data_IF_417229302712
#
_entry.id   IF_417229302712
#
_cell.length_a   1.000
_cell.length_b   1.000
_cell.length_c   1.000
_cell.angle_alpha   90.00
_cell.angle_beta   90.00
_cell.angle_gamma   90.00
#
_symmetry.space_group_name_H-M   'P 1'
#
loop_
_entity.id
_entity.type
_entity.pdbx_description
1 polymer ?
#
# COMPACT_ATOMS: atom_id res chain seq x y z
N UNK A 1 19.79 -8.49 -5.12
CA UNK A 1 18.50 -9.38 -5.82
C UNK A 1 17.51 -8.11 -5.55
N UNK A 2 17.00 -7.19 -6.31
CA UNK A 2 15.74 -6.29 -5.26
C UNK A 2 14.67 -6.52 -6.48
N UNK A 3 14.01 -7.44 -6.10
CA UNK A 3 12.49 -7.82 -6.97
C UNK A 3 11.33 -6.86 -6.57
N UNK A 4 11.08 -5.77 -7.65
CA UNK A 4 10.13 -4.99 -7.04
C UNK A 4 9.15 -5.36 -7.89
N UNK A 5 7.75 -5.73 -7.19
CA UNK A 5 6.29 -6.31 -7.61
C UNK A 5 5.55 -5.02 -7.81
N UNK A 6 5.49 -4.65 -8.87
CA UNK A 6 4.42 -4.04 -9.28
C UNK A 6 3.03 -4.29 -9.49
N UNK A 7 2.22 -4.52 -8.27
CA UNK A 7 0.51 -4.43 -8.94
C UNK A 7 -0.25 -4.10 -9.94
N UNK A 8 -0.38 -3.98 -11.07
CA UNK A 8 -1.06 -3.28 -12.43
C UNK A 8 -2.78 -2.96 -11.66
N UNK A 9 -2.62 -2.52 -10.45
CA UNK A 9 -3.73 -1.68 -10.43
C UNK A 9 -4.17 -0.54 -11.71
N UNK A 10 -5.15 -0.85 -12.51
CA UNK A 10 -5.82 0.08 -13.10
C UNK A 10 -6.77 0.88 -12.65
N UNK A 11 -6.30 2.43 -12.45
CA UNK A 11 -7.05 3.21 -11.62
C UNK A 11 -6.90 3.51 -10.73
N UNK A 12 -6.75 4.95 -9.93
CA UNK A 12 -6.71 5.00 -8.31
C UNK A 12 -8.00 4.83 -7.37
N UNK A 13 -8.92 4.51 -7.88
CA UNK A 13 -10.12 3.73 -6.96
C UNK A 13 -9.70 2.12 -6.77
N UNK A 14 -8.94 1.55 -6.47
CA UNK A 14 -9.06 0.34 -6.62
C UNK A 14 -8.18 0.41 -5.16
N UNK A 15 -7.92 1.30 -3.90
CA UNK A 15 -7.16 1.32 -3.22
C UNK A 15 -7.71 0.84 -2.25
N UNK A 16 -7.98 -0.39 -1.55
CA UNK A 16 -8.82 -0.36 -0.53
C UNK A 16 -8.51 -1.57 1.12
N UNK A 17 -8.74 -1.62 2.21
CA UNK A 17 -7.97 -2.14 3.29
C UNK A 17 -7.70 -3.88 2.50
N UNK A 18 -8.60 -4.29 1.86
CA UNK A 18 -8.89 -5.43 1.36
C UNK A 18 -7.83 -5.80 0.35
N UNK A 19 -7.75 -5.32 -0.71
CA UNK A 19 -6.44 -5.04 -1.35
C UNK A 19 -5.17 -4.94 -0.82
N UNK A 20 -4.86 -3.81 0.04
CA UNK A 20 -3.68 -3.62 0.86
C UNK A 20 -3.36 -5.00 1.49
N UNK A 21 -4.03 -5.53 2.43
CA UNK A 21 -3.90 -6.66 3.51
C UNK A 21 -3.23 -8.02 2.40
N UNK A 22 -3.46 -7.81 0.91
CA UNK A 22 -2.92 -9.28 0.60
C UNK A 22 -1.94 -9.15 0.71
N UNK A 23 -0.94 -7.82 0.60
CA UNK A 23 0.61 -7.84 0.76
C UNK A 23 1.22 -8.85 2.47
N UNK A 24 0.32 -8.92 3.43
CA UNK A 24 0.51 -9.90 4.40
C UNK A 24 0.94 -11.29 4.29
N UNK A 25 0.74 -11.89 3.08
CA UNK A 25 0.70 -13.21 2.51
C UNK A 25 2.34 -13.34 1.84
N UNK A 26 3.17 -12.31 1.48
CA UNK A 26 4.36 -12.30 1.19
C UNK A 26 5.30 -12.47 1.89
N UNK A 27 6.37 -13.23 1.45
CA UNK A 27 7.37 -13.84 2.24
C UNK A 27 8.67 -13.39 1.55
N UNK A 28 9.99 -12.63 2.20
CA UNK A 28 9.73 -12.34 3.34
C UNK A 28 8.36 -11.01 3.95
N UNK A 29 8.24 -11.19 5.05
CA UNK A 29 6.77 -10.51 5.62
C UNK A 29 6.97 -9.16 4.83
N UNK A 30 5.83 -8.60 4.49
CA UNK A 30 6.28 -6.81 4.29
C UNK A 30 5.96 -6.42 5.95
N UNK A 31 6.92 -5.50 6.23
CA UNK A 31 6.65 -3.84 7.13
C UNK A 31 6.50 -2.97 6.86
N UNK A 32 6.60 -2.36 5.57
CA UNK A 32 6.62 -1.06 5.14
C UNK A 32 6.05 -1.31 3.95
N UNK A 33 4.75 -0.51 3.41
CA UNK A 33 4.16 -0.38 1.86
C UNK A 33 4.40 0.79 1.49
N UNK A 34 4.93 1.31 0.52
CA UNK A 34 5.31 2.70 0.15
C UNK A 34 4.16 2.52 -1.41
N UNK A 35 3.13 3.33 -1.22
CA UNK A 35 2.16 3.74 -2.33
C UNK A 35 2.36 4.78 -3.41
N UNK A 36 3.23 5.06 -4.61
CA UNK A 36 3.41 5.94 -5.17
C UNK A 36 1.67 6.05 -5.74
N UNK A 37 1.12 7.69 -5.68
CA UNK A 37 -0.06 8.01 -5.86
C UNK A 37 -0.54 8.57 -7.35
N UNK A 38 0.73 9.27 -8.10
CA UNK A 38 1.02 9.93 -9.11
C UNK A 38 0.95 11.86 -8.36
N UNK A 39 0.43 12.08 -9.63
CA UNK A 39 0.02 13.69 -9.53
C UNK A 39 -1.25 14.22 -8.76
N UNK A 40 -1.91 13.04 -8.57
CA UNK A 40 -3.21 13.51 -7.57
C UNK A 40 -2.96 12.56 -6.16
N UNK A 41 -2.09 13.81 -5.04
CA UNK A 41 -1.88 13.40 -3.46
C UNK A 41 -3.55 12.94 -2.73
N UNK A 42 -4.36 11.88 -3.63
CA UNK A 42 -5.69 11.75 -2.43
C UNK A 42 -4.90 10.91 -1.81
N UNK A 43 -4.42 11.92 -0.68
CA UNK A 43 -3.98 11.04 0.70
C UNK A 43 -5.27 10.10 1.01
N UNK A 44 -4.31 8.69 1.39
CA UNK A 44 -4.80 7.46 1.71
C UNK A 44 -6.18 7.85 3.02
N UNK A 45 -6.81 7.58 3.47
CA UNK A 45 -7.99 7.64 4.27
C UNK A 45 -7.29 7.63 5.61
N UNK A 46 -7.17 8.32 6.71
CA UNK A 46 -5.89 8.02 7.97
C UNK A 46 -6.53 6.48 8.78
N UNK A 47 -7.95 6.16 8.33
CA UNK A 47 -8.33 5.05 9.24
C UNK A 47 -7.78 3.97 8.53
N UNK A 48 -7.68 4.46 7.04
CA UNK A 48 -7.05 2.76 6.75
C UNK A 48 -5.81 2.80 6.93
N UNK A 49 -4.66 3.73 6.53
CA UNK A 49 -3.19 3.63 7.71
C UNK A 49 -3.10 3.19 8.60
N UNK A 50 -4.50 3.41 9.68
CA UNK A 50 -4.11 2.97 11.09
C UNK A 50 -4.50 1.77 10.88
N UNK A 51 -5.85 0.99 10.14
CA UNK A 51 -5.90 -0.70 10.19
C UNK A 51 -4.70 -1.33 9.27
N UNK A 52 -4.15 -0.75 8.60
CA UNK A 52 -3.02 -1.23 8.04
C UNK A 52 -1.57 -1.89 8.97
N UNK A 53 -1.60 -0.59 9.89
CA UNK A 53 -0.36 -0.49 10.66
C UNK A 53 -0.85 -1.59 12.49
N UNK A 54 -2.35 -1.51 12.52
CA UNK A 54 -2.67 -2.48 13.17
C UNK A 54 -2.47 -4.29 12.79
N UNK A 55 -2.56 -3.92 11.62
CA UNK A 55 -2.13 -5.55 10.84
C UNK A 55 -0.79 -5.72 10.25
N UNK A 56 0.38 -4.91 11.32
CA UNK A 56 1.53 -5.24 11.09
C UNK A 56 2.33 -4.48 9.97
N UNK A 57 1.81 -3.56 8.92
CA UNK A 57 2.04 -3.09 7.71
C UNK A 57 2.19 -1.41 8.32
N UNK A 58 3.38 -0.62 8.29
CA UNK A 58 2.74 0.82 7.69
C UNK A 58 2.99 1.17 6.65
N UNK A 59 2.01 1.97 6.35
CA UNK A 59 1.53 2.50 4.98
C UNK A 59 2.34 3.94 4.92
N UNK A 60 3.34 4.16 3.50
CA UNK A 60 3.96 5.71 3.39
C UNK A 60 2.98 6.20 2.19
N UNK A 61 2.67 6.99 1.64
CA UNK A 61 2.51 7.71 0.58
C UNK A 61 3.32 8.60 -0.40
N UNK A 62 3.74 8.54 -1.05
CA UNK A 62 4.73 9.59 -1.70
C UNK A 62 3.95 9.61 -3.48
N UNK A 63 4.93 11.30 -3.12
CA UNK A 63 4.48 11.53 -4.42
C UNK A 63 5.46 10.96 -5.73
N UNK A 64 4.88 10.82 -6.68
CA UNK A 64 5.91 9.87 -7.46
C UNK A 64 6.08 10.94 -8.60
#
# INVERSE_FOLDING_TARGET
>A
STGAVSPQVGSHRDISLESLSLFRLLEPQIEILVLGTGDRVERLHPAMMKQMRERGIAVEVQDT
#
